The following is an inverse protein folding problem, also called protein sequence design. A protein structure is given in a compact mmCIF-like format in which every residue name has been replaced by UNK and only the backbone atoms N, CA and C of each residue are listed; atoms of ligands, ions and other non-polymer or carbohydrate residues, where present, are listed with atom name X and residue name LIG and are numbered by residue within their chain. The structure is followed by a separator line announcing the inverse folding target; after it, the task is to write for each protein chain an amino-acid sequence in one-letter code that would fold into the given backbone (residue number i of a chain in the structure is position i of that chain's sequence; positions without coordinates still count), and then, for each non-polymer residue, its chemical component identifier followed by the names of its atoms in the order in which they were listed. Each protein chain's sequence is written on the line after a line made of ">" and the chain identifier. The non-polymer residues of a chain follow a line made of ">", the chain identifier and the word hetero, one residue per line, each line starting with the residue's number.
data_IF_873657425611
#
_entry.id   IF_873657425611
#
_cell.length_a   1.000
_cell.length_b   1.000
_cell.length_c   1.000
_cell.angle_alpha   90.00
_cell.angle_beta   90.00
_cell.angle_gamma   90.00
#
_symmetry.space_group_name_H-M   'P 1'
#
loop_
_entity.id
_entity.type
_entity.pdbx_description
1 polymer ?
#
# COMPACT_ATOMS: atom_id res chain seq x y z
N UNK A 1 32.22 18.58 -31.37
CA UNK A 1 30.61 18.27 -31.75
C UNK A 1 29.86 19.54 -30.90
N UNK A 2 28.96 20.22 -31.77
CA UNK A 2 28.26 21.76 -31.04
C UNK A 2 26.48 20.61 -31.47
N UNK A 3 25.89 20.49 -30.32
CA UNK A 3 24.75 19.94 -30.72
C UNK A 3 23.35 20.59 -31.20
N UNK A 4 22.74 20.19 -32.24
CA UNK A 4 22.68 21.35 -32.90
C UNK A 4 20.92 21.32 -32.11
N UNK A 5 19.97 22.78 -32.03
CA UNK A 5 19.03 22.96 -31.17
C UNK A 5 18.09 22.33 -31.38
N UNK A 6 17.68 21.73 -32.61
CA UNK A 6 16.66 20.64 -33.51
C UNK A 6 17.18 19.00 -32.77
N UNK A 7 18.28 18.76 -32.78
CA UNK A 7 18.62 17.54 -31.70
C UNK A 7 18.32 17.45 -30.43
N UNK A 8 18.68 18.51 -29.81
CA UNK A 8 18.21 18.79 -28.21
C UNK A 8 16.88 18.93 -28.14
N UNK A 9 15.79 19.55 -28.67
CA UNK A 9 14.56 19.96 -28.59
C UNK A 9 13.80 18.59 -28.99
N UNK A 10 14.40 17.82 -29.87
CA UNK A 10 13.74 16.18 -30.14
C UNK A 10 13.85 15.44 -29.04
N UNK A 11 15.24 15.68 -28.26
CA UNK A 11 15.93 14.66 -26.85
C UNK A 11 14.39 14.86 -25.85
N UNK A 12 14.48 16.37 -25.70
CA UNK A 12 13.48 17.13 -24.61
C UNK A 12 11.75 15.99 -24.83
N UNK A 13 11.28 16.44 -26.44
CA UNK A 13 10.62 15.62 -26.51
C UNK A 13 10.08 14.30 -26.51
N UNK A 14 11.02 13.59 -26.60
CA UNK A 14 11.19 12.03 -26.54
C UNK A 14 10.98 12.10 -24.77
N UNK A 15 12.06 13.05 -24.24
CA UNK A 15 11.98 12.64 -22.68
C UNK A 15 10.60 12.89 -21.90
N UNK A 16 9.97 13.79 -22.59
CA UNK A 16 8.98 14.41 -22.08
C UNK A 16 7.87 13.45 -22.22
N UNK A 17 7.69 12.58 -23.22
CA UNK A 17 6.82 11.75 -23.87
C UNK A 17 7.27 10.32 -22.84
N UNK A 18 8.31 10.14 -22.70
CA UNK A 18 8.43 9.02 -21.65
C UNK A 18 7.95 8.81 -19.99
N UNK A 19 8.48 10.41 -19.59
CA UNK A 19 8.13 10.52 -18.52
C UNK A 19 6.44 10.68 -18.24
N UNK A 20 5.80 10.71 -19.34
CA UNK A 20 4.18 10.88 -19.32
C UNK A 20 3.69 9.75 -19.49
N UNK A 21 4.22 9.05 -20.27
CA UNK A 21 4.77 7.57 -20.38
C UNK A 21 4.01 7.01 -19.04
N UNK A 22 5.34 6.87 -18.73
CA UNK A 22 5.68 6.27 -17.44
C UNK A 22 4.84 6.84 -16.08
N UNK A 23 4.53 7.72 -15.84
CA UNK A 23 3.59 8.57 -15.13
C UNK A 23 2.02 7.43 -15.20
N UNK A 24 1.51 8.13 -16.76
CA UNK A 24 0.16 7.05 -17.30
C UNK A 24 0.45 5.83 -16.71
N UNK A 25 1.56 5.15 -16.82
CA UNK A 25 1.66 3.80 -17.09
C UNK A 25 1.38 3.60 -15.16
N UNK A 26 2.13 4.16 -14.26
CA UNK A 26 1.86 4.26 -12.63
C UNK A 26 0.11 4.50 -12.74
N UNK A 27 -0.16 5.31 -13.00
CA UNK A 27 -1.59 5.89 -12.42
C UNK A 27 -2.62 4.20 -12.66
N UNK A 28 -2.27 3.99 -14.24
CA UNK A 28 -3.49 3.16 -14.59
C UNK A 28 -3.13 1.57 -14.22
N UNK A 29 -1.65 1.28 -14.11
CA UNK A 29 -1.35 -0.23 -13.35
C UNK A 29 -2.38 -0.74 -12.42
N UNK A 30 -2.46 -0.04 -11.51
CA UNK A 30 -3.36 -0.14 -10.10
C UNK A 30 -4.41 -1.10 -10.58
N UNK A 31 -5.48 -0.31 -11.47
CA UNK A 31 -7.07 -0.63 -11.95
C UNK A 31 -6.65 -2.07 -12.96
N UNK A 32 -5.45 -1.97 -13.79
CA UNK A 32 -5.84 -3.35 -14.91
C UNK A 32 -5.12 -4.11 -13.90
N UNK A 33 -4.70 -4.41 -12.87
CA UNK A 33 -3.40 -5.13 -12.33
C UNK A 33 -4.68 -6.54 -11.75
N UNK A 34 -5.81 -6.09 -11.39
CA UNK A 34 -6.54 -7.15 -10.82
C UNK A 34 -7.59 -7.84 -11.94
N UNK A 35 -7.95 -7.64 -13.42
CA UNK A 35 -8.81 -7.84 -14.32
C UNK A 35 -8.85 -9.06 -14.27
N UNK A 36 -7.58 -9.44 -14.37
CA UNK A 36 -7.31 -11.02 -15.02
C UNK A 36 -6.97 -11.75 -14.27
N UNK A 37 -6.66 -11.29 -12.43
CA UNK A 37 -6.34 -12.43 -11.51
C UNK A 37 -7.37 -13.09 -10.82
N UNK A 38 -6.95 -14.67 -10.73
CA UNK A 38 -7.43 -15.91 -10.22
C UNK A 38 -7.92 -14.95 -8.60
N UNK A 39 -9.04 -15.35 -8.17
CA UNK A 39 -9.31 -15.27 -6.47
C UNK A 39 -8.88 -16.29 -6.04
N UNK A 40 -7.66 -15.76 -5.06
CA UNK A 40 -7.17 -16.81 -3.92
C UNK A 40 -7.91 -16.87 -3.09
N UNK A 41 -7.82 -17.64 -2.30
CA UNK A 41 -7.93 -18.29 -0.85
C UNK A 41 -7.22 -17.60 0.21
N UNK A 42 -6.17 -17.41 0.01
CA UNK A 42 -5.06 -16.92 1.15
C UNK A 42 -4.20 -15.87 0.85
N UNK A 43 -3.25 -15.04 1.18
CA UNK A 43 -2.45 -14.12 1.52
C UNK A 43 -1.37 -14.64 0.49
N UNK A 44 -0.96 -13.59 -0.82
CA UNK A 44 -0.12 -14.00 -1.96
C UNK A 44 1.42 -14.62 -1.25
N UNK A 45 1.93 -15.13 -1.55
CA UNK A 45 3.21 -15.86 -0.88
C UNK A 45 4.62 -14.26 -0.64
N UNK A 46 4.49 -13.47 -1.94
CA UNK A 46 5.36 -12.64 -1.74
C UNK A 46 5.10 -11.58 -0.86
N UNK A 47 3.70 -11.66 -0.45
CA UNK A 47 3.70 -10.18 0.21
C UNK A 47 3.44 -11.01 1.92
N UNK A 48 2.98 -12.43 2.36
CA UNK A 48 3.55 -12.69 3.31
C UNK A 48 4.92 -12.69 3.47
N UNK A 49 5.78 -13.17 2.77
CA UNK A 49 7.18 -13.29 2.68
C UNK A 49 7.84 -11.57 3.12
N UNK A 50 7.04 -10.85 2.48
CA UNK A 50 7.97 -9.19 2.94
C UNK A 50 6.52 -8.34 3.88
N UNK A 51 5.64 -8.79 4.55
CA UNK A 51 5.23 -8.83 5.70
C UNK A 51 5.63 -9.06 7.12
N UNK A 52 6.41 -10.63 6.78
CA UNK A 52 7.63 -10.87 7.68
C UNK A 52 8.80 -10.03 7.76
N UNK A 53 9.45 -9.72 6.97
CA UNK A 53 10.28 -8.78 6.41
C UNK A 53 10.61 -7.51 7.07
N UNK A 54 8.79 -7.02 6.97
CA UNK A 54 8.74 -5.69 7.06
C UNK A 54 9.16 -5.80 8.80
N UNK A 55 8.19 -6.76 9.78
CA UNK A 55 8.16 -7.11 10.75
C UNK A 55 9.80 -7.11 11.54
N UNK A 56 10.25 -7.97 10.95
CA UNK A 56 11.52 -8.23 11.33
C UNK A 56 12.56 -6.91 11.80
N UNK A 57 12.45 -6.53 10.09
CA UNK A 57 13.20 -4.94 10.04
C UNK A 57 12.47 -4.04 11.09
N UNK A 58 11.33 -3.72 11.06
CA UNK A 58 10.99 -2.79 11.97
C UNK A 58 11.06 -3.16 13.94
N UNK A 59 11.41 -4.38 14.07
CA UNK A 59 11.21 -5.31 15.62
C UNK A 59 12.99 -4.75 15.73
N UNK A 60 13.91 -4.54 15.06
CA UNK A 60 14.98 -4.31 14.92
C UNK A 60 15.31 -2.51 15.01
N UNK A 61 13.95 -1.83 14.95
CA UNK A 61 14.27 -0.87 15.21
C UNK A 61 13.91 0.34 16.36
N UNK A 62 13.07 -1.28 17.22
CA UNK A 62 12.75 -1.06 18.56
C UNK A 62 10.31 -1.05 18.51
N UNK A 63 10.24 -1.47 16.86
CA UNK A 63 9.45 -0.76 16.85
C UNK A 63 8.23 -2.01 16.55
N UNK A 64 7.41 -2.68 17.00
CA UNK A 64 6.49 -4.00 17.10
C UNK A 64 5.12 -3.67 15.80
N UNK A 65 5.28 -4.30 14.82
CA UNK A 65 4.56 -4.49 13.87
C UNK A 65 3.23 -5.60 14.13
N UNK A 66 1.99 -5.31 13.99
CA UNK A 66 0.74 -6.58 14.08
C UNK A 66 0.01 -6.24 12.81
N UNK A 67 0.22 -7.03 12.03
CA UNK A 67 -0.51 -7.57 10.46
C UNK A 67 -1.78 -7.53 10.95
N UNK A 68 -2.86 -6.89 11.06
CA UNK A 68 -4.44 -6.81 11.50
C UNK A 68 -5.37 -7.37 10.39
N UNK A 69 -4.78 -7.18 9.08
CA UNK A 69 -5.98 -7.60 8.19
C UNK A 69 -5.39 -8.63 6.60
N UNK A 70 -4.78 -9.15 6.35
CA UNK A 70 -4.46 -10.00 5.12
C UNK A 70 -5.24 -10.05 3.78
N UNK A 71 -5.63 -10.95 3.34
CA UNK A 71 -6.19 -11.55 2.61
C UNK A 71 -8.08 -11.64 3.27
N UNK A 72 -8.39 -10.93 2.30
CA UNK A 72 -10.29 -10.78 2.53
C UNK A 72 -11.42 -11.50 1.65
N UNK A 73 -12.40 -12.16 1.48
CA UNK A 73 -12.89 -12.70 0.79
C UNK A 73 -13.77 -11.54 -0.33
N UNK A 74 -14.41 -11.85 -1.18
CA UNK A 74 -15.34 -10.94 -2.07
C UNK A 74 -16.50 -10.45 -1.19
N UNK A 75 -17.05 -11.82 -0.48
CA UNK A 75 -18.52 -11.58 0.67
C UNK A 75 -18.52 -10.73 1.45
N UNK A 76 -16.55 -10.53 2.46
CA UNK A 76 -16.49 -9.99 3.47
C UNK A 76 -15.96 -8.49 2.90
N UNK A 77 -15.87 -8.02 1.56
CA UNK A 77 -15.24 -6.93 1.36
C UNK A 77 -16.78 -5.91 0.96
N UNK A 78 -17.76 -6.99 0.68
CA UNK A 78 -19.03 -6.76 0.53
C UNK A 78 -19.69 -6.19 1.47
N UNK A 79 -19.68 -6.71 2.80
CA UNK A 79 -19.79 -6.90 3.73
C UNK A 79 -19.36 -5.31 4.50
N UNK A 80 -17.69 -5.11 4.43
CA UNK A 80 -17.42 -3.95 5.15
C UNK A 80 -18.30 -2.66 3.71
N UNK A 81 -18.17 -2.78 3.10
CA UNK A 81 -18.63 -1.81 1.46
C UNK A 81 -20.55 -1.14 2.21
N UNK A 82 -20.58 -2.25 2.82
CA UNK A 82 -22.01 -1.80 3.05
C UNK A 82 -22.28 -0.86 4.04
N UNK A 83 -21.04 -1.29 5.34
CA UNK A 83 -20.89 -0.36 6.42
C UNK A 83 -21.27 1.73 6.16
N UNK A 84 -22.05 2.24 6.42
CA UNK A 84 -22.49 3.63 6.32
C UNK A 84 -22.84 4.08 5.40
N UNK A 85 -23.45 3.18 4.70
CA UNK A 85 -24.18 2.98 3.55
C UNK A 85 -25.61 2.33 3.41
N UNK A 86 -25.71 0.85 3.59
CA UNK A 86 -27.21 0.21 3.70
C UNK A 86 -27.04 -0.36 4.95
N UNK A 87 -25.86 -0.42 5.98
CA UNK A 87 -25.59 -1.01 7.89
C UNK A 87 -24.74 0.57 8.39
N UNK A 88 -25.51 0.58 9.96
CA UNK A 88 -25.01 1.52 10.31
C UNK A 88 -22.94 1.08 10.30
N UNK A 89 -23.00 2.52 10.83
CA UNK A 89 -21.44 2.85 11.37
C UNK A 89 -20.26 3.54 10.12
N UNK A 90 -19.36 3.87 10.28
CA UNK A 90 -18.60 4.22 9.20
C UNK A 90 -18.18 4.66 8.05
N UNK A 91 -17.93 4.67 6.66
CA UNK A 91 -17.59 3.94 5.45
C UNK A 91 -16.01 3.92 6.10
N UNK A 92 -15.32 2.56 5.99
CA UNK A 92 -14.35 2.20 5.89
C UNK A 92 -13.39 1.87 4.93
N UNK A 93 -14.40 1.31 3.78
CA UNK A 93 -13.87 1.43 2.63
C UNK A 93 -14.35 1.84 1.30
N UNK A 94 -14.30 2.46 0.25
CA UNK A 94 -14.97 2.46 -1.50
C UNK A 94 -14.51 1.56 -2.41
N UNK A 95 -14.13 0.71 -1.87
CA UNK A 95 -13.68 -0.67 -3.03
C UNK A 95 -14.86 -1.42 -2.37
N UNK A 96 -15.97 -1.75 -3.72
CA UNK A 96 -16.85 -3.68 -3.62
C UNK A 96 -15.74 -4.31 -3.79
N UNK A 97 -16.20 -6.07 -3.33
CA UNK A 97 -16.07 -7.09 -3.70
C UNK A 97 -15.27 -7.15 -5.10
N UNK A 98 -13.86 -7.41 -5.15
CA UNK A 98 -13.68 -7.36 -6.65
C UNK A 98 -12.25 -6.33 -6.92
N UNK A 99 -12.89 -5.11 -6.07
CA UNK A 99 -12.19 -3.93 -6.36
C UNK A 99 -11.06 -3.63 -5.67
N UNK A 100 -10.85 -4.38 -4.39
CA UNK A 100 -9.93 -4.28 -3.07
C UNK A 100 -8.33 -5.67 -3.78
N UNK A 101 -7.38 -4.92 -2.93
CA UNK A 101 -6.47 -5.64 -3.12
C UNK A 101 -6.28 -6.99 -2.34
N UNK A 102 -7.06 -6.47 -1.06
CA UNK A 102 -6.73 -8.00 -0.22
C UNK A 102 -8.05 -9.08 -0.67
N UNK A 103 -9.13 -9.32 -1.73
CA UNK A 103 -9.70 -9.77 -2.33
C UNK A 103 -8.61 -10.76 -3.17
N UNK A 104 -7.40 -10.33 -2.91
CA UNK A 104 -6.36 -11.04 -4.51
C UNK A 104 -5.10 -11.56 -3.27
N UNK A 105 -4.99 -11.42 -2.10
CA UNK A 105 -4.23 -11.68 -1.26
C UNK A 105 -2.92 -10.86 -1.50
N UNK A 106 -3.12 -9.30 -1.84
CA UNK A 106 -2.52 -8.31 -2.49
C UNK A 106 -2.08 -7.23 -1.46
N UNK A 107 -2.54 -7.37 -0.27
CA UNK A 107 -2.74 -6.51 0.46
C UNK A 107 -2.79 -6.79 1.89
N UNK A 108 -2.06 -5.99 2.86
CA UNK A 108 -1.80 -6.25 4.41
C UNK A 108 -2.34 -4.80 4.99
N UNK A 109 -2.97 -4.89 6.28
CA UNK A 109 -3.48 -3.56 6.98
C UNK A 109 -2.26 -3.91 8.27
N UNK A 110 -1.86 -3.23 9.11
CA UNK A 110 -1.00 -3.25 9.66
C UNK A 110 -1.26 -1.88 11.32
N UNK A 111 -1.30 -2.24 12.26
CA UNK A 111 -0.71 -1.18 13.73
C UNK A 111 0.39 -1.83 14.15
N UNK A 112 0.73 -0.37 15.03
CA UNK A 112 1.68 -0.24 15.75
C UNK A 112 1.02 -1.03 17.22
N UNK A 113 2.00 -2.04 18.10
CA UNK A 113 1.85 -2.11 19.20
C UNK A 113 2.89 -2.01 20.36
N UNK A 114 2.04 -1.11 21.26
CA UNK A 114 2.81 -0.58 22.58
C UNK A 114 3.75 -1.31 23.64
N UNK A 115 4.45 -1.42 24.44
CA UNK A 115 4.94 -2.18 25.38
C UNK A 115 3.96 -2.90 26.33
N UNK A 116 2.58 -2.43 26.12
CA UNK A 116 1.34 -2.69 26.83
C UNK A 116 0.81 -4.10 26.45
N UNK A 117 1.42 -4.29 24.83
CA UNK A 117 0.40 -5.08 24.27
C UNK A 117 -0.73 -4.32 23.19
N UNK A 118 -1.18 -3.02 23.75
CA UNK A 118 -2.39 -3.04 23.29
C UNK A 118 -1.85 -2.34 21.84
N UNK A 119 -2.77 -2.33 20.71
CA UNK A 119 -2.72 -1.96 19.74
C UNK A 119 -3.19 -0.50 18.96
N UNK A 120 -2.00 0.37 18.27
CA UNK A 120 -3.00 2.02 18.16
C UNK A 120 -2.53 2.34 16.30
N UNK A 121 -3.51 3.10 15.99
CA UNK A 121 -3.46 3.77 14.93
C UNK A 121 -2.89 5.34 14.97
N UNK A 122 -1.73 5.32 15.26
CA UNK A 122 -1.39 6.90 15.54
C UNK A 122 0.39 7.07 14.96
N UNK A 123 -0.45 7.78 13.74
CA UNK A 123 1.18 8.02 12.65
C UNK A 123 1.95 9.40 13.90
N UNK A 124 1.41 9.40 14.74
CA UNK A 124 2.78 10.68 15.14
C UNK A 124 2.90 10.17 16.58
N UNK A 125 3.38 8.78 17.01
CA UNK A 125 3.38 7.98 17.65
C UNK A 125 4.89 7.55 17.67
N UNK A 126 5.97 8.02 18.54
CA UNK A 126 7.06 7.88 18.48
C UNK A 126 7.64 6.93 19.80
N UNK A 127 7.73 5.43 20.00
CA UNK A 127 7.46 4.22 20.47
C UNK A 127 9.36 4.01 20.92
N UNK A 128 9.98 4.54 20.04
CA UNK A 128 11.70 3.85 20.01
C UNK A 128 12.25 5.40 20.23
N UNK A 129 11.46 6.82 20.44
CA UNK A 129 11.72 7.69 20.92
C UNK A 129 13.32 8.04 20.41
N UNK A 130 13.03 7.87 18.76
CA UNK A 130 14.62 8.55 17.79
C UNK A 130 13.85 9.76 17.19
N UNK A 131 12.64 10.23 17.43
CA UNK A 131 12.49 11.75 17.15
C UNK A 131 11.76 11.38 15.63
N UNK A 132 11.38 10.28 15.46
CA UNK A 132 10.79 9.98 13.83
C UNK A 132 9.34 9.27 14.12
N UNK A 133 8.45 9.65 13.76
CA UNK A 133 7.22 8.51 14.10
C UNK A 133 6.92 7.34 14.01
N UNK A 134 7.37 6.13 14.53
CA UNK A 134 7.18 4.82 14.23
C UNK A 134 6.49 4.68 13.09
N UNK A 135 4.90 5.22 12.63
CA UNK A 135 4.47 4.15 11.66
C UNK A 135 4.83 5.35 10.65
N UNK A 136 5.43 6.36 10.29
CA UNK A 136 6.31 6.73 9.13
C UNK A 136 7.70 5.87 8.68
N UNK A 137 8.38 5.42 9.81
CA UNK A 137 9.98 4.39 9.50
C UNK A 137 9.24 2.87 8.82
N UNK A 138 7.82 2.45 9.67
CA UNK A 138 7.68 1.14 9.07
C UNK A 138 7.08 1.29 7.80
N UNK A 139 6.49 3.05 7.32
CA UNK A 139 5.52 2.98 5.84
C UNK A 139 7.12 2.91 5.25
N UNK A 140 8.17 3.51 5.18
CA UNK A 140 9.39 3.93 4.64
C UNK A 140 10.36 2.32 4.45
N UNK A 141 10.01 1.42 5.11
CA UNK A 141 10.91 0.01 5.24
C UNK A 141 9.59 -0.65 4.40
N UNK A 142 8.74 -0.64 4.50
CA UNK A 142 7.53 -1.35 3.03
C UNK A 142 7.67 -0.81 1.89
N UNK A 143 7.76 0.46 1.54
CA UNK A 143 8.27 0.76 0.51
C UNK A 143 9.66 0.20 -0.14
N UNK A 144 10.92 0.43 0.75
CA UNK A 144 11.93 -0.48 0.82
C UNK A 144 11.53 -2.13 -0.35
N UNK A 145 10.43 -2.53 0.37
CA UNK A 145 10.36 -4.28 0.50
C UNK A 145 9.09 -4.40 -1.14
N UNK A 146 8.85 -3.04 -1.42
CA UNK A 146 8.08 -2.96 -2.74
C UNK A 146 6.49 -2.82 -2.49
N UNK A 147 6.24 -2.00 -1.14
CA UNK A 147 5.06 -2.02 -1.02
C UNK A 147 4.50 -0.86 -1.33
N UNK A 148 3.43 -0.44 -2.28
CA UNK A 148 2.36 1.00 -1.79
C UNK A 148 2.27 1.04 -0.76
N UNK A 149 2.13 2.59 -0.32
CA UNK A 149 0.92 2.89 1.07
C UNK A 149 -0.05 3.64 0.44
N UNK A 150 -1.10 3.08 1.31
CA UNK A 150 -2.46 3.51 1.59
C UNK A 150 -3.03 5.28 1.66
N UNK A 151 -1.49 5.79 2.59
CA UNK A 151 -1.48 6.96 2.72
C UNK A 151 -1.00 8.02 1.90
N UNK A 152 -0.60 7.62 0.50
CA UNK A 152 0.01 8.29 -0.82
C UNK A 152 -1.18 8.04 -1.47
N UNK A 153 -2.35 7.61 -1.47
CA UNK A 153 -3.45 8.33 -2.26
C UNK A 153 -3.71 9.72 -2.41
N UNK A 154 -3.96 9.81 -3.29
CA UNK A 154 -4.72 11.38 -3.80
C UNK A 154 -6.00 11.42 -3.12
N UNK A 155 -6.70 10.67 -3.28
CA UNK A 155 -8.02 10.19 -2.59
C UNK A 155 -8.31 10.14 -1.01
N UNK A 156 -8.95 9.35 -0.87
CA UNK A 156 -9.10 8.92 0.50
C UNK A 156 -8.39 7.76 0.68
N UNK A 157 -7.57 8.68 1.98
CA UNK A 157 -6.47 7.46 2.74
C UNK A 157 -6.18 6.80 3.77
N UNK A 158 -6.11 5.56 3.37
CA UNK A 158 -6.27 4.42 3.91
C UNK A 158 -4.79 4.65 4.69
N UNK A 159 -4.22 4.62 6.01
CA UNK A 159 -2.85 5.03 6.54
C UNK A 159 -2.77 3.38 6.91
N UNK A 160 -3.28 2.24 7.44
CA UNK A 160 -2.70 1.28 7.59
C UNK A 160 -2.51 0.22 6.52
N UNK A 161 -2.90 0.48 5.63
CA UNK A 161 -2.88 -0.10 3.77
C UNK A 161 -1.90 -0.29 3.51
N UNK A 162 -0.89 -0.92 2.91
CA UNK A 162 0.26 -1.53 2.32
C UNK A 162 -0.15 -2.57 1.23
N UNK A 163 0.17 -2.04 0.05
CA UNK A 163 -0.31 -3.00 -1.18
C UNK A 163 1.06 -3.55 -2.12
N UNK A 164 1.10 -4.68 -2.61
CA UNK A 164 2.22 -4.56 -3.66
C UNK A 164 1.38 -5.94 -4.74
N UNK A 165 1.87 -5.12 -5.80
CA UNK A 165 1.44 -6.36 -7.24
C UNK A 165 2.78 -6.82 -7.34
N UNK A 166 2.91 -8.07 -7.48
CA UNK A 166 4.31 -9.40 -7.97
C UNK A 166 4.15 -8.72 -9.31
N UNK A 167 5.24 -9.15 -9.87
CA UNK A 167 5.74 -8.69 -10.80
C UNK A 167 5.40 -10.00 -12.12
#
# INVERSE_FOLDING_TARGET
>A
MKLSVRIALLLILFFSADLCFSYVQKELRPQTALQDRAIPNALHPLVKQNAELLQTAALKKGITVVITEGFRSIEEQNELYRQGRSKKGNIVTYAKGGESYHNYGLAIDFALQKKDGSLIWDMTYDGNRNGTPDWLEVVSIAKTLGFDWGGDWRGFKDYPHLQMIPG
#
